data_IF_221282108779
#
_entry.id   IF_221282108779
#
_cell.length_a   1.000
_cell.length_b   1.000
_cell.length_c   1.000
_cell.angle_alpha   90.00
_cell.angle_beta   90.00
_cell.angle_gamma   90.00
#
_symmetry.space_group_name_H-M   'P 1'
#
loop_
_entity.id
_entity.type
_entity.pdbx_description
1 polymer ?
#
# COMPACT_ATOMS: atom_id res chain seq x y z
N UNK A 1 14.30 -17.44 -8.01
CA UNK A 1 12.45 -17.89 -7.67
C UNK A 1 11.76 -16.78 -8.43
N UNK A 2 11.10 -16.99 -9.21
CA UNK A 2 9.88 -15.91 -9.87
C UNK A 2 8.59 -16.19 -9.22
N UNK A 3 7.86 -14.90 -9.09
CA UNK A 3 6.59 -14.79 -8.35
C UNK A 3 5.76 -14.20 -9.42
N UNK A 4 4.04 -15.19 -9.38
CA UNK A 4 3.09 -14.60 -10.36
C UNK A 4 2.40 -13.74 -9.56
N UNK A 5 1.66 -12.49 -9.30
CA UNK A 5 0.66 -11.94 -8.84
C UNK A 5 -0.51 -11.94 -8.86
N UNK A 6 -1.20 -12.19 -7.87
CA UNK A 6 -2.32 -12.25 -8.31
C UNK A 6 -3.35 -10.87 -8.99
N UNK A 7 -4.17 -11.15 -9.96
CA UNK A 7 -4.19 -9.97 -11.23
C UNK A 7 -4.99 -8.94 -10.65
N UNK A 8 -5.83 -9.15 -9.51
CA UNK A 8 -6.21 -7.79 -8.70
C UNK A 8 -5.47 -6.95 -7.63
N UNK A 9 -4.52 -7.75 -7.01
CA UNK A 9 -3.17 -7.09 -6.34
C UNK A 9 -2.20 -6.04 -7.55
N UNK A 10 -1.97 -6.79 -8.55
CA UNK A 10 -1.33 -6.11 -9.41
C UNK A 10 -1.55 -4.66 -10.13
N UNK A 11 -3.09 -4.95 -9.79
CA UNK A 11 -3.69 -3.65 -10.16
C UNK A 11 -3.79 -2.75 -9.05
N UNK A 12 -3.73 -2.95 -7.82
CA UNK A 12 -3.74 -2.06 -7.18
C UNK A 12 -2.27 -1.94 -6.64
N UNK A 13 -1.50 -2.70 -6.62
CA UNK A 13 -0.49 -2.23 -6.59
C UNK A 13 0.32 -1.05 -8.10
N UNK A 14 -0.48 -0.85 -9.41
CA UNK A 14 -0.57 -0.39 -10.04
C UNK A 14 -1.06 1.06 -9.62
N UNK A 15 -2.10 1.21 -8.89
CA UNK A 15 -2.78 2.46 -7.89
C UNK A 15 -1.84 3.50 -7.16
N UNK A 16 -0.98 2.63 -7.02
CA UNK A 16 -0.38 2.94 -5.43
C UNK A 16 1.52 3.32 -6.17
N UNK A 17 1.72 3.39 -7.53
CA UNK A 17 2.62 3.49 -8.59
C UNK A 17 3.83 2.00 -8.66
N UNK A 18 3.14 1.30 -8.65
CA UNK A 18 4.11 -0.24 -8.25
C UNK A 18 3.83 -1.04 -9.52
N UNK A 19 5.06 -1.38 -10.35
CA UNK A 19 5.11 -2.69 -11.36
C UNK A 19 6.19 -3.54 -11.24
N UNK A 20 5.73 -4.51 -10.05
CA UNK A 20 6.25 -5.32 -9.90
C UNK A 20 6.89 -6.52 -10.63
N UNK A 21 7.88 -7.18 -10.78
CA UNK A 21 8.69 -7.92 -11.80
C UNK A 21 8.09 -9.39 -11.33
N UNK A 22 8.21 -10.48 -11.80
CA UNK A 22 8.28 -11.78 -11.94
C UNK A 22 9.05 -11.88 -10.56
N UNK A 23 10.85 -11.50 -10.68
CA UNK A 23 11.34 -11.56 -9.40
C UNK A 23 11.03 -10.38 -8.13
N UNK A 24 10.22 -9.51 -8.34
CA UNK A 24 10.02 -8.80 -7.18
C UNK A 24 9.37 -9.96 -5.96
N UNK A 25 10.00 -9.90 -5.45
CA UNK A 25 9.28 -10.69 -3.98
C UNK A 25 8.09 -9.56 -3.10
N UNK A 26 6.88 -10.61 -2.88
CA UNK A 26 5.60 -9.72 -2.42
C UNK A 26 6.07 -9.05 -0.96
N UNK A 27 7.11 -9.11 -0.58
CA UNK A 27 7.05 -8.71 0.95
C UNK A 27 7.82 -7.71 1.20
N UNK A 28 8.54 -7.21 -0.24
CA UNK A 28 9.25 -6.22 -0.90
C UNK A 28 8.32 -5.14 -1.58
N UNK A 29 7.35 -5.81 -1.96
CA UNK A 29 5.89 -4.59 -2.59
C UNK A 29 5.36 -4.19 -1.62
N UNK A 30 4.68 -5.36 -0.59
CA UNK A 30 4.47 -4.50 0.43
C UNK A 30 4.75 -3.80 1.69
N UNK A 31 6.50 -3.80 1.72
CA UNK A 31 7.26 -2.85 2.99
C UNK A 31 6.88 -1.15 1.84
N UNK A 32 7.17 -1.52 0.57
CA UNK A 32 6.94 -0.03 0.10
C UNK A 32 5.32 0.45 0.17
N UNK A 33 4.66 -0.49 -0.11
CA UNK A 33 3.15 0.66 0.21
C UNK A 33 3.37 0.93 1.38
N UNK A 34 3.31 0.10 2.52
CA UNK A 34 3.50 0.51 3.89
C UNK A 34 3.91 1.72 4.18
N UNK A 35 5.14 1.75 3.73
CA UNK A 35 5.87 3.00 3.75
C UNK A 35 5.19 4.32 3.16
N UNK A 36 5.07 4.43 2.25
CA UNK A 36 3.73 5.06 0.96
C UNK A 36 3.04 5.85 2.29
N UNK A 37 2.51 4.79 2.54
CA UNK A 37 0.96 4.47 3.56
C UNK A 37 1.28 5.55 5.08
N UNK A 38 2.80 5.37 5.69
CA UNK A 38 2.73 6.29 6.64
C UNK A 38 3.12 7.26 6.11
N UNK A 39 3.76 7.75 5.26
CA UNK A 39 4.59 8.97 4.45
C UNK A 39 2.88 10.05 4.75
N UNK A 40 1.79 9.04 3.81
CA UNK A 40 0.58 10.17 3.64
C UNK A 40 0.32 10.51 4.78
N UNK A 41 -0.02 9.31 6.07
CA UNK A 41 -0.44 9.54 7.26
C UNK A 41 0.50 11.31 8.07
N UNK A 42 1.65 10.65 8.41
CA UNK A 42 2.90 11.93 8.21
C UNK A 42 2.37 12.98 8.25
N UNK A 43 2.50 13.11 6.30
CA UNK A 43 1.99 14.50 5.78
C UNK A 43 0.64 14.99 6.12
N UNK A 44 -0.53 13.98 6.37
CA UNK A 44 -1.81 14.59 7.14
C UNK A 44 -1.36 15.44 8.45
N UNK A 45 -1.29 14.94 9.34
CA UNK A 45 -0.56 15.07 10.27
C UNK A 45 0.07 16.34 10.63
N UNK A 46 1.35 17.24 9.89
CA UNK A 46 2.00 17.80 9.80
C UNK A 46 1.09 18.84 8.79
N UNK A 47 0.05 18.44 7.71
CA UNK A 47 -0.64 19.81 8.16
C UNK A 47 -1.52 20.18 8.89
N UNK A 48 -2.16 19.42 9.83
CA UNK A 48 -2.83 19.61 10.54
C UNK A 48 -2.24 20.41 11.95
N UNK A 49 -1.26 20.17 12.08
CA UNK A 49 0.10 20.79 13.19
C UNK A 49 0.27 22.32 12.51
N UNK A 50 0.60 22.42 11.24
CA UNK A 50 0.27 23.32 10.38
C UNK A 50 -0.85 24.45 10.28
N UNK A 51 -2.07 23.83 10.89
CA UNK A 51 -3.50 24.59 10.95
C UNK A 51 -3.72 24.38 9.38
N UNK A 52 -3.36 23.95 8.67
CA UNK A 52 -3.86 23.76 7.05
C UNK A 52 -5.13 23.45 6.39
N UNK A 53 -5.44 22.83 8.08
CA UNK A 53 -6.70 21.48 7.84
C UNK A 53 -7.03 21.61 9.08
N UNK A 54 -8.41 22.15 9.65
CA UNK A 54 -9.29 22.22 10.98
C UNK A 54 -8.92 20.55 11.46
N UNK A 55 -8.89 20.80 12.51
CA UNK A 55 -8.71 19.73 13.81
C UNK A 55 -10.12 18.22 13.48
N UNK A 56 -11.29 19.50 13.14
CA UNK A 56 -12.91 18.72 13.12
C UNK A 56 -12.28 18.15 12.04
N UNK A 57 -13.13 16.66 12.14
CA UNK A 57 -13.05 15.75 11.38
C UNK A 57 -11.49 14.82 10.47
N UNK A 58 -10.52 15.29 12.09
CA UNK A 58 -9.29 14.57 10.98
C UNK A 58 -9.07 13.46 11.29
N UNK A 59 -10.12 12.30 12.10
CA UNK A 59 -9.96 11.05 11.92
C UNK A 59 -10.56 10.89 10.86
N UNK A 60 -11.51 11.53 10.09
CA UNK A 60 -12.18 11.10 8.89
C UNK A 60 -11.80 11.19 7.70
N UNK A 61 -10.55 12.08 7.79
CA UNK A 61 -9.09 12.03 6.81
C UNK A 61 -8.53 11.24 6.70
N UNK A 62 -7.80 10.60 8.44
CA UNK A 62 -7.02 9.31 8.17
C UNK A 62 -7.98 8.28 7.72
N UNK A 63 -9.11 7.91 8.27
CA UNK A 63 -10.03 6.74 7.84
C UNK A 63 -10.39 6.88 6.57
N UNK A 64 -10.30 7.95 5.37
CA UNK A 64 -10.26 8.27 3.86
C UNK A 64 -9.05 7.60 3.66
N UNK A 65 -7.94 7.87 4.29
CA UNK A 65 -6.17 7.42 3.79
C UNK A 65 -6.11 5.97 4.10
N UNK A 66 -6.60 5.48 5.47
CA UNK A 66 -6.34 4.05 5.30
C UNK A 66 -7.79 3.13 4.58
N UNK A 67 -8.78 4.05 3.89
CA UNK A 67 -9.54 3.09 2.50
C UNK A 67 -8.43 3.11 1.44
N UNK A 68 -7.77 3.76 1.21
CA UNK A 68 -6.90 3.55 -0.18
C UNK A 68 -6.27 2.96 0.14
N UNK A 69 -5.10 2.14 1.15
CA UNK A 69 -4.78 1.29 1.25
C UNK A 69 -4.81 -0.31 1.82
N UNK A 70 -6.67 -0.65 1.42
CA UNK A 70 -7.08 -1.30 1.68
C UNK A 70 -6.12 -2.66 1.22
N UNK A 71 -5.29 -3.08 0.32
CA UNK A 71 -4.49 -4.15 0.31
C UNK A 71 -3.72 -3.97 1.49
N UNK A 72 -2.83 -3.38 2.19
CA UNK A 72 -2.41 -3.44 3.53
C UNK A 72 -2.87 -4.58 4.87
N UNK A 73 -4.08 -4.61 4.49
CA UNK A 73 -5.08 -5.62 5.25
C UNK A 73 -4.98 -6.98 4.66
N UNK A 74 -4.23 -7.32 3.33
CA UNK A 74 -4.46 -8.59 2.77
C UNK A 74 -3.28 -9.26 3.28
N UNK A 75 -2.94 -10.50 3.86
CA UNK A 75 -2.14 -11.32 4.28
C UNK A 75 -0.80 -11.10 2.64
N UNK A 76 0.09 -11.31 3.03
CA UNK A 76 1.43 -11.14 1.32
C UNK A 76 1.49 -12.37 1.00
N UNK A 77 1.30 -13.75 1.82
CA UNK A 77 1.33 -14.83 0.89
C UNK A 77 -0.19 -14.90 0.46
N UNK A 78 -1.20 -13.74 -0.02
CA UNK A 78 -2.05 -14.06 -1.14
C UNK A 78 -1.86 -12.96 -1.83
N UNK A 79 -0.55 -12.34 -2.01
CA UNK A 79 -0.27 -11.16 -3.18
C UNK A 79 0.03 -12.25 -4.22
N UNK A 80 0.70 -12.98 -3.87
CA UNK A 80 1.52 -13.98 -5.49
C UNK A 80 1.75 -14.78 -5.09
N UNK A 81 1.93 -16.36 -6.05
CA UNK A 81 2.26 -17.46 -6.34
C UNK A 81 4.09 -17.60 -6.30
N UNK A 82 4.56 -18.20 -5.92
CA UNK A 82 6.36 -18.94 -6.29
C UNK A 82 5.66 -19.74 -7.35
N UNK A 83 6.54 -19.06 -8.50
CA UNK A 83 6.82 -20.21 -9.77
C UNK A 83 7.34 -21.33 -9.42
N UNK A 84 6.80 -22.38 -9.34
CA UNK A 84 7.81 -23.51 -9.43
C UNK A 84 8.08 -24.13 -10.65
N UNK A 85 8.91 -24.43 -10.98
CA UNK A 85 9.40 -25.17 -12.09
C UNK A 85 8.87 -26.58 -11.61
N UNK A 86 8.43 -26.98 -12.77
CA UNK A 86 8.07 -28.68 -12.82
C UNK A 86 8.63 -29.54 -13.52
#
# INVERSE_FOLDING_TARGET
MEYTYHPKVFEELGRYGLCPKPTTQPTLAKAYVNDLYRHELRRLRARLVAREIPKDGYSDRVVEVRKRYGLLSVRVEFWARVKSDA
#
